data_IF_450252798090
#
_entry.id   IF_450252798090
#
_cell.length_a   1.000
_cell.length_b   1.000
_cell.length_c   1.000
_cell.angle_alpha   90.00
_cell.angle_beta   90.00
_cell.angle_gamma   90.00
#
_symmetry.space_group_name_H-M   'P 1'
#
loop_
_entity.id
_entity.type
_entity.pdbx_description
1 polymer ?
#
# COMPACT_ATOMS: atom_id res chain seq x y z
N UNK A 1 -12.04 -0.34 -13.07
CA UNK A 1 -11.65 0.49 -11.79
C UNK A 1 -12.29 -0.10 -10.66
N UNK A 2 -12.06 -0.56 -9.54
CA UNK A 2 -12.58 -1.21 -8.50
C UNK A 2 -12.34 0.22 -7.07
N UNK A 3 -13.53 0.48 -6.40
CA UNK A 3 -13.04 1.05 -5.09
C UNK A 3 -13.67 -0.05 -3.76
N UNK A 4 -13.24 -1.15 -3.99
CA UNK A 4 -13.32 -2.29 -3.19
C UNK A 4 -12.13 -2.86 -1.88
N UNK A 5 -11.43 -1.49 -1.96
CA UNK A 5 -10.07 -2.17 -1.20
C UNK A 5 -10.88 -0.94 0.47
N UNK A 6 -10.58 -1.53 1.47
CA UNK A 6 -10.53 -0.86 2.48
C UNK A 6 -9.12 -0.61 3.55
N UNK A 7 -8.69 0.02 4.35
CA UNK A 7 -7.81 0.36 4.96
C UNK A 7 -8.05 0.63 6.45
N UNK A 8 -7.74 0.06 7.92
CA UNK A 8 -8.11 -0.24 9.07
C UNK A 8 -7.27 -0.07 9.49
N UNK A 9 -7.60 0.38 11.05
CA UNK A 9 -6.47 0.03 12.00
C UNK A 9 -7.86 -0.28 13.25
N UNK A 10 -7.03 -1.08 14.41
CA UNK A 10 -7.77 -1.18 15.83
C UNK A 10 -9.09 -0.56 16.33
N UNK A 11 -8.84 0.80 15.80
CA UNK A 11 -10.58 1.72 16.40
C UNK A 11 -11.59 2.07 15.56
N UNK A 12 -11.29 1.24 13.77
CA UNK A 12 -12.81 0.76 13.16
C UNK A 12 -13.04 -0.10 13.84
N UNK A 13 -14.43 0.73 13.66
CA UNK A 13 -15.73 -0.63 14.31
C UNK A 13 -16.25 -0.94 12.58
N UNK A 14 -15.72 -2.40 12.44
CA UNK A 14 -16.69 -2.89 11.15
C UNK A 14 -16.54 -4.66 11.54
N UNK A 15 -17.36 -5.11 11.09
CA UNK A 15 -17.63 -6.20 10.56
C UNK A 15 -17.93 -6.89 9.14
N UNK A 16 -16.40 -7.82 9.30
CA UNK A 16 -15.41 -8.10 7.99
C UNK A 16 -16.75 -8.96 7.01
N UNK A 17 -17.26 -9.73 7.96
CA UNK A 17 -18.38 -10.62 6.99
C UNK A 17 -19.46 -9.29 5.99
N UNK A 18 -19.90 -8.99 6.74
CA UNK A 18 -21.17 -7.52 6.21
C UNK A 18 -19.95 -6.99 4.90
N UNK A 19 -18.75 -6.33 5.62
CA UNK A 19 -17.99 -5.82 4.26
C UNK A 19 -18.19 -6.76 3.10
N UNK A 20 -17.14 -8.28 3.36
CA UNK A 20 -17.28 -8.93 2.17
C UNK A 20 -18.47 -8.91 1.72
N UNK A 21 -20.06 -8.68 2.02
CA UNK A 21 -21.16 -9.47 1.28
C UNK A 21 -21.21 -8.48 0.78
N UNK A 22 -20.72 -6.91 0.80
CA UNK A 22 -20.88 -6.02 0.33
C UNK A 22 -19.93 -5.53 -0.90
N UNK A 23 -19.44 -6.43 -1.10
CA UNK A 23 -18.29 -6.52 -2.07
C UNK A 23 -17.01 -5.52 -2.06
N UNK A 24 -16.71 -5.84 -0.57
CA UNK A 24 -14.84 -5.74 -0.25
C UNK A 24 -14.40 -7.14 -0.50
N UNK A 25 -13.21 -6.42 -1.25
CA UNK A 25 -12.47 -7.47 -1.99
C UNK A 25 -10.74 -7.55 -0.88
N UNK A 26 -10.34 -6.27 -0.53
CA UNK A 26 -9.49 -6.57 0.25
C UNK A 26 -9.07 -5.89 1.59
N UNK A 27 -8.33 -5.93 2.44
CA UNK A 27 -8.24 -5.28 3.82
C UNK A 27 -6.81 -5.30 4.11
N UNK A 28 -6.54 -4.09 3.85
CA UNK A 28 -5.61 -3.65 4.67
C UNK A 28 -4.90 -2.44 5.82
N UNK A 29 -4.24 -3.77 6.93
CA UNK A 29 -4.68 -3.47 8.48
C UNK A 29 -3.39 -2.81 8.70
N UNK A 30 -3.53 -1.83 10.17
CA UNK A 30 -2.21 -1.37 10.90
C UNK A 30 -1.92 -2.98 11.62
N UNK A 31 -0.43 -2.92 11.50
CA UNK A 31 0.38 -4.27 12.08
C UNK A 31 0.88 -3.24 13.05
N UNK A 32 1.54 -2.37 13.14
CA UNK A 32 2.56 -1.86 13.94
C UNK A 32 2.59 0.12 13.81
N UNK A 33 3.10 0.41 14.76
CA UNK A 33 3.49 1.85 14.79
C UNK A 33 5.42 1.99 15.12
N UNK A 34 6.01 2.71 14.72
CA UNK A 34 7.62 3.09 15.89
C UNK A 34 7.85 2.00 15.58
N UNK A 35 9.17 1.89 16.55
CA UNK A 35 9.93 0.78 17.57
C UNK A 35 8.90 -0.30 18.42
N UNK A 36 7.45 -0.17 18.69
CA UNK A 36 7.57 -0.67 20.07
C UNK A 36 5.31 -1.04 19.41
N UNK A 37 4.62 0.10 18.81
CA UNK A 37 3.81 0.05 18.99
C UNK A 37 2.91 -1.02 18.16
N UNK A 38 1.83 -2.10 18.92
CA UNK A 38 1.42 -3.38 18.19
C UNK A 38 -0.21 -3.14 17.88
N UNK A 39 -1.12 -2.92 17.09
CA UNK A 39 -2.16 -2.90 16.92
C UNK A 39 -3.30 -4.62 17.20
N UNK A 40 -4.26 -4.23 18.42
CA UNK A 40 -4.15 -4.78 19.10
C UNK A 40 -5.55 -6.08 18.55
N UNK A 41 -5.82 -5.77 17.31
CA UNK A 41 -6.61 -6.22 16.75
C UNK A 41 -6.57 -7.17 15.27
N UNK A 42 -4.88 -6.65 14.92
CA UNK A 42 -4.32 -7.17 14.07
C UNK A 42 -5.09 -8.59 13.56
N UNK A 43 -4.03 -9.53 14.77
CA UNK A 43 -4.14 -11.02 14.58
C UNK A 43 -5.04 -11.24 14.46
N UNK A 44 -6.40 -11.25 15.07
CA UNK A 44 -8.22 -11.31 15.09
C UNK A 44 -8.65 -11.14 13.45
N UNK A 45 -8.28 -10.18 13.27
CA UNK A 45 -9.06 -9.48 11.60
C UNK A 45 -8.27 -10.21 10.87
N UNK A 46 -7.52 -10.14 10.84
CA UNK A 46 -6.24 -11.07 10.23
C UNK A 46 -6.78 -12.70 9.44
N UNK A 47 -6.66 -13.48 10.55
CA UNK A 47 -8.00 -14.43 10.57
C UNK A 47 -9.00 -14.75 10.21
N UNK A 48 -10.01 -13.56 10.37
CA UNK A 48 -11.41 -13.36 10.05
C UNK A 48 -11.22 -13.37 8.52
N UNK A 49 -10.18 -12.37 8.03
CA UNK A 49 -10.64 -12.11 6.70
C UNK A 49 -9.94 -12.92 6.10
N UNK A 50 -9.03 -14.08 6.33
CA UNK A 50 -8.61 -15.14 5.34
C UNK A 50 -9.82 -16.13 5.67
N UNK A 51 -10.53 -16.60 6.94
CA UNK A 51 -11.36 -17.08 6.50
C UNK A 51 -12.73 -16.80 5.69
N UNK A 52 -12.96 -15.45 5.99
CA UNK A 52 -13.57 -15.02 4.50
C UNK A 52 -13.31 -15.05 3.46
N UNK A 53 -12.03 -14.95 2.57
CA UNK A 53 -11.58 -15.49 1.51
C UNK A 53 -11.01 -13.87 1.39
N UNK A 54 -10.96 -12.83 1.89
CA UNK A 54 -10.89 -11.43 1.46
C UNK A 54 -9.13 -11.57 1.40
N UNK A 55 -8.45 -10.88 0.72
CA UNK A 55 -6.94 -10.62 0.26
C UNK A 55 -6.87 -9.45 2.09
N UNK A 56 -5.15 -9.90 2.14
CA UNK A 56 -5.02 -9.22 3.23
C UNK A 56 -3.90 -8.61 3.11
N UNK A 57 -3.73 -7.69 3.90
CA UNK A 57 -2.34 -6.64 3.72
C UNK A 57 -2.29 -6.14 5.49
N UNK A 58 -1.03 -6.16 5.73
CA UNK A 58 -0.50 -5.43 6.81
C UNK A 58 0.42 -4.01 6.46
N UNK A 59 0.44 -2.88 7.11
CA UNK A 59 1.16 -1.66 7.00
C UNK A 59 1.92 -1.20 8.48
N UNK A 60 3.30 -1.23 8.30
CA UNK A 60 3.89 -0.35 9.27
C UNK A 60 3.68 1.52 9.35
N UNK A 61 2.91 1.89 10.50
CA UNK A 61 3.50 3.35 10.51
C UNK A 61 4.57 3.79 11.22
N UNK A 62 4.92 4.80 10.37
CA UNK A 62 6.25 4.93 10.54
C UNK A 62 6.63 5.98 11.29
N UNK A 63 8.03 6.19 11.70
CA UNK A 63 8.39 7.10 12.97
C UNK A 63 9.63 7.98 12.47
N UNK A 64 10.37 9.18 12.68
CA UNK A 64 11.83 9.50 12.79
C UNK A 64 12.25 8.37 13.79
N UNK A 65 12.10 7.57 14.28
CA UNK A 65 12.95 6.55 15.56
C UNK A 65 13.87 5.89 14.50
N UNK A 66 14.67 4.77 15.40
CA UNK A 66 15.58 3.70 14.29
C UNK A 66 15.06 2.73 13.68
N UNK A 67 15.28 3.02 12.12
CA UNK A 67 14.71 2.09 11.41
C UNK A 67 14.70 0.54 11.52
N UNK A 68 16.11 0.18 12.03
CA UNK A 68 16.43 -1.27 12.60
C UNK A 68 14.97 -2.19 13.54
N UNK A 69 14.84 -1.04 14.47
CA UNK A 69 14.05 -1.09 15.27
C UNK A 69 12.73 -1.54 15.09
N UNK A 70 12.10 -0.44 13.94
CA UNK A 70 10.94 -0.52 13.54
C UNK A 70 10.86 -1.58 12.55
N UNK A 71 11.64 -2.02 11.69
CA UNK A 71 11.37 -3.04 10.94
C UNK A 71 11.32 -4.38 11.51
N UNK A 72 12.07 -4.93 12.71
CA UNK A 72 12.27 -5.85 13.47
C UNK A 72 10.83 -5.78 14.37
N UNK A 73 10.04 -4.70 15.12
CA UNK A 73 8.79 -4.67 15.62
C UNK A 73 7.80 -4.87 14.46
N UNK A 74 8.08 -4.85 12.71
CA UNK A 74 7.01 -5.14 11.99
C UNK A 74 7.10 -6.53 11.65
N UNK A 75 8.10 -6.79 11.50
CA UNK A 75 8.22 -7.97 10.84
C UNK A 75 7.98 -9.38 12.01
N UNK A 76 8.93 -9.06 13.12
CA UNK A 76 8.40 -9.82 14.32
C UNK A 76 7.04 -10.33 14.52
N UNK A 77 6.08 -9.09 14.89
CA UNK A 77 4.43 -8.69 15.03
C UNK A 77 3.98 -9.45 13.38
N UNK A 78 4.06 -8.92 12.59
CA UNK A 78 2.52 -8.85 11.11
C UNK A 78 3.19 -10.61 11.16
N UNK A 79 4.27 -11.28 10.98
CA UNK A 79 4.69 -12.41 10.14
C UNK A 79 3.67 -12.50 8.84
N UNK A 80 4.13 -11.44 7.95
CA UNK A 80 3.58 -11.54 6.62
C UNK A 80 4.20 -12.88 5.84
N UNK A 81 3.09 -13.50 5.27
CA UNK A 81 2.89 -14.56 4.51
C UNK A 81 3.50 -13.97 3.08
N UNK A 82 3.62 -14.97 1.84
CA UNK A 82 4.08 -14.51 0.33
C UNK A 82 2.59 -13.46 0.25
N UNK A 83 1.89 -14.34 -0.06
CA UNK A 83 0.20 -13.84 -0.15
C UNK A 83 -0.33 -12.66 0.09
N UNK A 84 0.87 -12.58 1.76
CA UNK A 84 -0.17 -11.00 2.18
C UNK A 84 0.81 -9.94 1.64
N UNK A 85 -0.40 -8.90 1.45
CA UNK A 85 0.62 -7.22 0.99
C UNK A 85 1.25 -6.62 2.36
N UNK A 86 2.47 -6.21 2.24
CA UNK A 86 3.26 -5.26 2.90
C UNK A 86 3.52 -4.11 2.51
N UNK A 87 3.40 -2.83 3.83
CA UNK A 87 3.05 -1.38 3.09
C UNK A 87 4.44 -0.75 4.34
N UNK A 88 5.17 0.08 4.11
CA UNK A 88 5.13 1.09 4.54
C UNK A 88 4.48 2.24 4.73
N UNK A 89 3.73 2.92 5.82
CA UNK A 89 2.84 3.99 5.99
C UNK A 89 4.18 5.28 6.51
N UNK A 90 4.02 6.21 4.91
CA UNK A 90 5.30 6.97 5.31
C UNK A 90 4.09 8.50 5.00
N UNK A 91 3.71 9.04 6.36
CA UNK A 91 3.04 10.56 6.76
C UNK A 91 3.27 10.66 7.99
N UNK A 92 2.78 12.01 8.13
CA UNK A 92 3.41 12.51 9.70
C UNK A 92 3.05 12.26 10.82
N UNK A 93 4.52 11.92 11.67
CA UNK A 93 4.04 11.27 13.03
C UNK A 93 3.42 12.74 13.95
N UNK A 94 3.12 12.15 15.26
CA UNK A 94 2.96 12.19 16.47
C UNK A 94 4.88 13.05 16.75
N UNK A 95 5.13 12.79 16.12
CA UNK A 95 6.85 12.94 16.73
C UNK A 95 7.91 13.77 15.55
N UNK A 96 9.16 13.21 15.53
CA UNK A 96 10.25 13.43 14.16
C UNK A 96 9.43 12.38 13.26
N UNK A 97 9.18 12.77 12.03
CA UNK A 97 8.50 12.18 11.14
C UNK A 97 9.82 11.27 10.18
N UNK A 98 9.48 10.45 9.92
CA UNK A 98 10.19 9.47 9.04
C UNK A 98 11.30 10.12 7.79
N UNK A 99 12.29 10.31 7.35
CA UNK A 99 13.18 10.90 6.50
C UNK A 99 13.41 10.20 5.38
N UNK A 100 13.66 10.63 3.95
CA UNK A 100 13.77 10.18 2.95
C UNK A 100 14.78 8.88 3.14
N UNK A 101 15.67 9.40 3.93
CA UNK A 101 16.82 8.46 3.68
C UNK A 101 16.40 7.16 4.70
N UNK A 102 15.80 7.20 6.03
CA UNK A 102 15.29 6.56 6.70
C UNK A 102 14.05 5.56 5.89
N UNK A 103 13.24 6.52 4.85
CA UNK A 103 11.96 5.57 4.01
C UNK A 103 13.15 4.79 3.31
N UNK A 104 14.01 4.80 2.49
CA UNK A 104 14.96 3.72 1.77
C UNK A 104 15.27 3.14 2.33
N UNK A 105 15.97 3.07 3.74
CA UNK A 105 16.85 2.20 4.23
C UNK A 105 15.69 1.25 4.91
N UNK A 106 14.16 1.73 5.23
CA UNK A 106 13.50 0.70 5.45
C UNK A 106 13.16 -0.12 4.52
N UNK A 107 12.97 0.35 3.27
CA UNK A 107 12.24 -0.61 2.00
C UNK A 107 13.51 -1.57 1.43
N UNK A 108 14.63 -0.68 1.99
CA UNK A 108 15.51 -2.22 1.62
C UNK A 108 15.92 -3.14 2.62
N UNK A 109 15.67 -2.91 3.77
CA UNK A 109 15.72 -3.65 5.08
C UNK A 109 14.94 -4.59 4.98
N UNK A 110 12.99 -4.71 4.68
CA UNK A 110 11.96 -5.37 4.19
C UNK A 110 12.11 -6.08 3.42
N UNK A 111 12.86 -5.82 2.02
CA UNK A 111 13.27 -6.43 1.03
C UNK A 111 14.39 -7.97 1.14
N UNK A 112 15.38 -7.49 2.21
CA UNK A 112 16.63 -8.62 2.57
C UNK A 112 15.64 -9.32 3.31
N UNK A 113 14.77 -8.92 4.79
CA UNK A 113 14.53 -10.36 4.89
C UNK A 113 13.29 -10.39 4.62
N UNK A 114 12.27 -10.25 3.17
CA UNK A 114 11.46 -10.61 2.77
C UNK A 114 11.07 -11.12 1.71
N UNK A 115 12.57 -10.97 0.43
CA UNK A 115 12.89 -10.82 -0.34
C UNK A 115 12.07 -10.38 -1.68
N UNK A 116 11.15 -9.73 -1.01
CA UNK A 116 10.63 -8.19 -1.93
C UNK A 116 10.21 -6.90 -1.15
N UNK A 117 10.35 -6.24 -2.23
CA UNK A 117 9.82 -4.90 -2.27
C UNK A 117 8.13 -4.49 -1.57
N UNK A 118 8.27 -3.77 -0.40
CA UNK A 118 7.03 -3.39 0.27
C UNK A 118 6.75 -2.45 -0.37
N UNK A 119 4.72 -2.11 -0.78
CA UNK A 119 4.20 -1.47 -1.15
C UNK A 119 4.54 -0.04 -0.15
N UNK A 120 4.56 1.16 -0.58
CA UNK A 120 4.45 2.49 0.07
C UNK A 120 3.73 3.44 -0.01
N UNK A 121 3.13 4.01 0.92
CA UNK A 121 1.85 4.51 0.86
C UNK A 121 2.39 6.02 1.90
N UNK A 122 1.89 7.03 1.45
CA UNK A 122 2.05 8.37 1.59
C UNK A 122 0.70 9.35 0.96
N UNK A 123 1.41 10.85 1.24
CA UNK A 123 0.37 11.82 0.66
C UNK A 123 1.33 13.10 0.59
N UNK A 124 1.34 13.85 1.06
CA UNK A 124 2.34 15.32 1.15
C UNK A 124 3.02 15.06 1.82
N UNK A 125 3.54 14.62 2.70
CA UNK A 125 5.16 14.31 3.47
C UNK A 125 5.73 13.44 2.13
N UNK A 126 5.48 12.59 1.76
CA UNK A 126 5.98 11.24 0.79
C UNK A 126 6.24 12.53 -0.57
N UNK A 127 5.52 13.32 -1.08
CA UNK A 127 5.53 14.25 -2.28
C UNK A 127 6.43 15.37 -1.84
N UNK A 128 6.44 16.00 -0.43
CA UNK A 128 7.78 16.98 0.05
C UNK A 128 8.76 16.73 -0.26
N UNK A 129 9.23 15.08 0.69
CA UNK A 129 10.12 14.55 0.66
C UNK A 129 10.91 13.95 -0.80
N UNK A 130 10.09 13.48 -1.55
CA UNK A 130 11.27 12.81 -2.47
C UNK A 130 11.79 13.72 -3.37
N UNK A 131 11.19 15.16 -3.31
CA UNK A 131 11.46 16.18 -4.30
C UNK A 131 11.42 16.02 -6.14
N UNK A 132 12.06 16.22 -6.69
CA UNK A 132 11.80 16.31 -8.33
C UNK A 132 13.03 15.24 -9.20
N UNK A 133 14.05 14.69 -8.07
CA UNK A 133 14.94 13.51 -8.80
C UNK A 133 14.28 12.25 -8.77
N UNK A 134 14.49 11.22 -9.79
CA UNK A 134 14.50 9.95 -9.61
C UNK A 134 15.32 9.36 -8.34
N UNK A 135 14.87 8.73 -8.34
CA UNK A 135 14.62 7.69 -6.74
C UNK A 135 14.58 6.20 -7.21
N UNK A 136 15.80 5.36 -7.05
CA UNK A 136 16.45 4.18 -7.93
C UNK A 136 15.56 2.90 -6.91
N UNK A 137 15.79 3.81 -5.53
CA UNK A 137 15.12 2.43 -4.54
C UNK A 137 13.98 2.42 -3.93
N UNK A 138 13.37 3.82 -4.52
CA UNK A 138 11.60 3.76 -4.01
C UNK A 138 11.06 3.87 -5.10
N UNK A 139 11.30 3.71 -6.41
CA UNK A 139 10.80 3.05 -7.96
C UNK A 139 10.89 1.90 -8.15
N UNK A 140 11.35 1.17 -7.29
CA UNK A 140 11.05 -0.66 -6.90
C UNK A 140 10.14 -0.60 -6.07
N UNK A 141 9.24 -0.06 -5.08
CA UNK A 141 7.94 -0.04 -4.52
C UNK A 141 6.91 0.70 -5.00
N UNK A 142 5.91 -0.84 -5.27
CA UNK A 142 4.58 0.05 -5.93
C UNK A 142 3.97 1.23 -4.97
N UNK A 143 3.37 2.30 -5.31
CA UNK A 143 3.12 3.30 -4.84
C UNK A 143 1.21 3.28 -4.13
N UNK A 144 1.22 3.44 -3.25
CA UNK A 144 -0.30 3.20 -2.63
C UNK A 144 -0.49 5.03 -2.33
N UNK A 145 -1.20 5.69 -3.08
CA UNK A 145 -0.99 7.17 -2.74
C UNK A 145 -2.27 8.06 -2.28
N UNK A 146 -1.98 8.37 -1.20
CA UNK A 146 -3.00 9.38 -0.82
C UNK A 146 -3.73 10.61 -1.27
N UNK A 147 -4.61 10.67 -1.70
CA UNK A 147 -5.17 11.97 -2.27
C UNK A 147 -6.55 11.65 -1.86
N UNK A 148 -7.37 12.90 -1.01
CA UNK A 148 -8.55 13.08 -1.07
C UNK A 148 -9.24 14.10 -1.80
N UNK A 149 -9.16 13.79 -3.28
CA UNK A 149 -9.81 14.44 -4.44
C UNK A 149 -10.48 13.50 -5.71
N UNK A 150 -11.26 14.08 -6.45
CA UNK A 150 -11.66 13.61 -7.40
C UNK A 150 -10.80 13.02 -8.18
N UNK A 151 -9.33 13.01 -8.28
CA UNK A 151 -7.71 12.62 -9.41
C UNK A 151 -7.02 12.46 -8.13
N UNK A 152 -6.21 11.19 -8.72
CA UNK A 152 -4.44 11.27 -7.76
C UNK A 152 -4.11 12.30 -8.36
N UNK A 153 -4.13 13.35 -8.33
CA UNK A 153 -2.93 14.72 -9.34
C UNK A 153 -1.98 14.70 -8.11
N UNK A 154 -0.86 15.16 -8.53
CA UNK A 154 0.63 15.24 -7.89
C UNK A 154 0.90 14.23 -7.43
N UNK A 155 1.56 12.90 -8.22
CA UNK A 155 1.91 11.94 -8.03
C UNK A 155 3.44 11.92 -8.22
N UNK A 156 4.38 12.13 -7.51
CA UNK A 156 5.68 12.28 -7.93
C UNK A 156 6.12 11.48 -9.55
N UNK A 157 5.95 11.63 -10.40
CA UNK A 157 6.05 10.65 -11.79
C UNK A 157 7.29 10.55 -11.75
N UNK A 158 8.37 10.92 -11.84
CA UNK A 158 9.95 11.26 -11.80
C UNK A 158 10.15 9.57 -11.54
N UNK A 159 9.41 9.23 -10.56
CA UNK A 159 9.55 7.75 -9.34
C UNK A 159 8.63 6.86 -9.89
N UNK A 160 7.50 7.17 -9.67
CA UNK A 160 6.06 6.46 -9.86
C UNK A 160 5.44 6.85 -11.06
N UNK A 161 5.57 6.27 -12.19
CA UNK A 161 4.49 6.64 -13.77
C UNK A 161 3.23 6.94 -12.89
N UNK A 162 2.71 6.02 -12.33
CA UNK A 162 1.34 5.49 -11.70
C UNK A 162 1.13 5.33 -10.66
N UNK A 163 0.18 4.99 -9.48
CA UNK A 163 -0.13 4.61 -8.44
C UNK A 163 -0.39 3.28 -8.70
N UNK A 164 -0.21 2.16 -7.87
CA UNK A 164 -0.84 0.56 -7.05
C UNK A 164 -2.53 1.19 -6.92
N UNK A 165 -2.51 1.52 -5.48
CA UNK A 165 -3.73 2.16 -5.26
C UNK A 165 -3.55 3.19 -4.57
N UNK A 166 -4.65 3.93 -4.90
CA UNK A 166 -5.16 4.88 -4.79
C UNK A 166 -6.06 5.42 -3.58
N UNK A 167 -5.63 6.12 -2.29
CA UNK A 167 -6.64 6.41 -1.49
C UNK A 167 -7.31 7.42 -1.44
N UNK A 168 -8.76 7.51 -2.15
CA UNK A 168 -9.04 8.50 -2.32
C UNK A 168 -9.99 9.29 -1.54
N UNK A 169 -10.51 8.38 -0.60
CA UNK A 169 -11.10 9.31 1.04
C UNK A 169 -11.00 8.32 2.20
N UNK A 170 -11.01 9.13 3.56
CA UNK A 170 -10.87 8.52 4.82
C UNK A 170 -12.48 7.93 5.50
N UNK A 171 -13.20 8.58 4.30
CA UNK A 171 -14.71 7.67 4.44
C UNK A 171 -15.41 9.38 4.97
N UNK A 172 -15.02 10.16 5.78
CA UNK A 172 -15.75 11.35 5.90
C UNK A 172 -15.20 12.93 4.65
N UNK A 173 -13.99 12.89 4.54
CA UNK A 173 -13.47 13.66 3.42
C UNK A 173 -13.02 13.18 1.98
N UNK A 174 -13.29 13.62 0.83
CA UNK A 174 -13.05 12.94 -0.32
C UNK A 174 -14.41 12.50 -1.27
N UNK A 175 -13.98 12.20 -2.30
CA UNK A 175 -15.36 11.65 -3.38
C UNK A 175 -16.04 10.68 -2.85
N UNK A 176 -17.40 10.78 -3.03
CA UNK A 176 -18.13 9.29 -2.41
C UNK A 176 -18.14 7.78 -3.76
N UNK A 177 -18.19 7.27 -2.95
CA UNK A 177 -18.74 6.71 -2.10
C UNK A 177 -18.01 7.01 -0.80
N UNK A 178 -18.19 6.96 0.54
CA UNK A 178 -17.67 7.30 1.87
C UNK A 178 -17.88 6.28 2.23
N UNK A 179 -19.29 5.76 2.60
CA UNK A 179 -19.96 4.58 3.33
C UNK A 179 -19.28 3.29 3.00
N UNK A 180 -18.52 2.06 4.13
CA UNK A 180 -18.35 1.00 3.61
C UNK A 180 -19.28 -0.29 4.62
N UNK A 181 -19.77 -1.05 4.04
CA UNK A 181 -20.54 -1.99 4.31
C UNK A 181 -20.23 -2.71 5.15
N UNK A 182 -21.19 -2.36 6.77
CA UNK A 182 -20.46 -2.76 7.58
C UNK A 182 -19.58 -2.24 8.46
N UNK A 183 -19.64 -1.28 8.51
CA UNK A 183 -18.23 -0.16 9.35
C UNK A 183 -19.52 0.68 9.86
N UNK A 184 -19.20 1.05 11.25
CA UNK A 184 -19.91 2.30 12.38
C UNK A 184 -19.50 3.30 12.01
N UNK A 185 -18.41 3.44 11.13
CA UNK A 185 -18.03 4.82 11.22
C UNK A 185 -17.36 5.13 9.62
N UNK A 186 -16.82 5.93 9.30
CA UNK A 186 -15.65 6.58 8.42
C UNK A 186 -14.86 5.71 8.08
N UNK A 187 -14.15 4.80 6.91
CA UNK A 187 -13.28 4.13 6.95
C UNK A 187 -12.77 4.26 5.62
N UNK A 188 -10.87 4.27 5.59
CA UNK A 188 -10.55 4.39 4.13
C UNK A 188 -10.93 3.71 3.54
N UNK A 189 -11.25 4.28 2.20
CA UNK A 189 -10.89 3.22 0.72
C UNK A 189 -10.30 3.61 0.30
N UNK A 190 -9.81 2.56 -0.97
CA UNK A 190 -8.94 2.74 -1.94
C UNK A 190 -9.27 2.36 -3.07
N UNK A 191 -8.81 3.04 -4.45
CA UNK A 191 -9.07 2.72 -5.87
C UNK A 191 -7.92 1.83 -6.35
N UNK A 192 -8.30 0.68 -7.20
CA UNK A 192 -7.55 0.00 -8.43
C UNK A 192 -7.88 0.08 -9.27
N UNK A 193 -6.97 0.07 -10.58
CA UNK A 193 -7.28 0.44 -12.13
C UNK A 193 -7.53 -0.89 -12.35
N UNK A 194 -8.37 -1.69 -11.86
CA UNK A 194 -8.61 -2.88 -12.53
C UNK A 194 -10.06 -3.19 -12.26
N UNK A 195 -9.92 -4.91 -12.12
CA UNK A 195 -11.31 -5.76 -11.34
C UNK A 195 -10.69 -6.63 -10.47
N UNK A 196 -11.66 -6.60 -9.60
CA UNK A 196 -11.64 -7.38 -8.42
C UNK A 196 -10.89 -9.05 -8.84
N UNK A 197 -11.14 -9.61 -10.21
CA UNK A 197 -10.13 -10.85 -10.72
C UNK A 197 -8.70 -10.37 -10.68
N UNK A 198 -8.99 -9.41 -11.81
CA UNK A 198 -7.40 -8.71 -12.05
C UNK A 198 -6.18 -8.39 -10.41
N UNK A 199 -6.83 -7.79 -9.80
CA UNK A 199 -6.75 -7.39 -8.39
C UNK A 199 -6.02 -8.91 -7.46
N UNK A 200 -6.86 -9.72 -7.87
CA UNK A 200 -6.72 -11.01 -7.16
C UNK A 200 -5.27 -12.11 -7.49
N UNK A 201 -5.36 -11.88 -8.99
CA UNK A 201 -4.04 -12.39 -9.74
C UNK A 201 -3.00 -11.24 -9.38
N UNK A 202 -3.31 -10.25 -8.75
CA UNK A 202 -2.00 -9.73 -8.73
C UNK A 202 -1.22 -9.49 -7.52
N UNK A 203 -2.05 -9.82 -6.52
CA UNK A 203 -1.52 -9.30 -5.08
C UNK A 203 -1.07 -10.79 -4.63
N UNK A 204 0.19 -9.77 -3.78
CA UNK A 204 -0.24 -8.96 -3.03
C UNK A 204 0.98 -7.29 -3.81
N UNK A 205 0.98 -6.98 -4.34
CA UNK A 205 1.56 -6.09 -5.14
C UNK A 205 2.65 -5.96 -5.50
N UNK A 206 3.88 -6.93 -5.35
CA UNK A 206 5.19 -6.28 -4.63
C UNK A 206 5.49 -7.52 -5.85
N UNK A 207 6.85 -6.59 -5.82
CA UNK A 207 8.38 -7.48 -7.40
C UNK A 207 9.10 -8.39 -6.01
N UNK A 208 8.86 -9.73 -6.52
CA UNK A 208 10.42 -10.58 -6.15
C UNK A 208 11.89 -10.36 -6.71
N UNK A 209 12.50 -10.09 -6.41
CA UNK A 209 13.80 -10.13 -6.79
C UNK A 209 14.22 -10.84 -8.21
N UNK A 210 13.83 -12.11 -8.41
CA UNK A 210 14.08 -11.83 -9.84
C UNK A 210 13.29 -11.18 -10.70
N UNK A 211 12.45 -10.30 -10.57
CA UNK A 211 11.88 -9.33 -11.71
C UNK A 211 10.68 -9.43 -11.86
N UNK A 212 10.31 -11.02 -11.63
CA UNK A 212 9.29 -11.34 -11.98
C UNK A 212 7.86 -10.94 -10.68
N UNK A 213 6.62 -9.76 -11.29
CA UNK A 213 6.05 -9.25 -10.51
C UNK A 213 5.26 -10.44 -9.94
N UNK A 214 4.44 -10.71 -8.84
CA UNK A 214 4.12 -11.71 -8.28
C UNK A 214 2.45 -11.17 -9.10
N UNK A 215 2.11 -12.23 -10.00
CA UNK A 215 0.99 -12.29 -10.86
C UNK A 215 1.89 -11.53 -12.22
N UNK A 216 2.28 -12.15 -13.10
CA UNK A 216 2.43 -11.34 -14.78
C UNK A 216 1.85 -10.20 -15.10
N UNK A 217 0.74 -9.87 -14.84
CA UNK A 217 0.26 -9.07 -15.50
C UNK A 217 -0.29 -7.56 -14.79
N UNK A 218 0.68 -7.66 -13.37
CA UNK A 218 0.76 -5.88 -12.51
C UNK A 218 1.59 -4.78 -13.81
N UNK A 219 2.19 -5.14 -14.68
CA UNK A 219 3.17 -4.30 -15.27
C UNK A 219 1.89 -3.72 -16.88
N UNK A 220 1.29 -5.31 -17.37
CA UNK A 220 0.19 -5.26 -18.39
C UNK A 220 -1.09 -4.73 -18.49
N UNK A 221 -1.30 -4.57 -16.65
CA UNK A 221 -2.70 -4.36 -16.04
C UNK A 221 -2.35 -2.40 -16.19
N UNK A 222 -1.23 -2.12 -15.43
CA UNK A 222 -0.92 -0.95 -16.09
C UNK A 222 -0.76 -0.36 -16.92
N UNK A 223 -0.16 -1.38 -18.05
CA UNK A 223 -0.12 -0.37 -19.21
C UNK A 223 -1.66 -0.56 -20.13
N UNK A 224 -2.51 -1.37 -19.95
CA UNK A 224 -3.81 -1.51 -20.43
C UNK A 224 -4.59 -0.48 -19.71
N UNK A 225 -4.34 -0.07 -18.24
CA UNK A 225 -5.16 1.27 -17.78
C UNK A 225 -4.39 2.73 -18.89
N UNK A 226 -3.72 2.63 -19.77
CA UNK A 226 -3.41 3.76 -20.31
C UNK A 226 -2.19 4.63 -19.56
N UNK A 227 -1.81 4.29 -18.56
CA UNK A 227 -1.23 4.60 -17.26
C UNK A 227 1.01 4.88 -17.76
N UNK A 228 1.15 3.87 -18.37
CA UNK A 228 2.16 4.04 -18.86
C UNK A 228 2.28 3.96 -20.55
N UNK A 229 3.67 5.13 -21.01
CA UNK A 229 3.93 4.84 -22.29
C UNK A 229 4.77 3.94 -22.59
N UNK A 230 4.54 3.03 -22.87
CA UNK A 230 6.30 1.88 -23.65
C UNK A 230 7.39 2.18 -23.73
N UNK A 231 8.52 2.25 -22.82
CA UNK A 231 9.98 2.75 -22.87
C UNK A 231 9.98 2.15 -24.62
N UNK A 232 10.21 3.60 -25.55
CA UNK A 232 10.99 3.17 -27.09
C UNK A 232 11.98 2.93 -27.11
N UNK A 233 12.27 1.58 -27.35
CA UNK A 233 13.42 0.52 -27.76
C UNK A 233 14.21 1.71 -28.30
N UNK A 234 15.28 2.24 -28.23
CA UNK A 234 16.30 2.76 -28.38
C UNK A 234 17.07 1.95 -29.71
N UNK A 235 17.17 2.19 -31.06
CA UNK A 235 17.79 1.15 -32.01
C UNK A 235 18.80 1.25 -31.44
N UNK A 236 20.16 0.60 -31.66
CA UNK A 236 21.71 0.71 -31.45
C UNK A 236 22.09 1.10 -32.88
N UNK A 237 22.38 2.21 -32.95
CA UNK A 237 23.30 2.92 -33.62
C UNK A 237 24.21 2.27 -34.39
N UNK A 238 23.68 1.90 -35.77
CA UNK A 238 25.23 1.39 -36.24
C UNK A 238 26.50 1.80 -37.11
#
# INVERSE_FOLDING_TARGET
>A
MINTIIDIYHSNGINLKQARDGGIVAVIHKATEGTSIRDSRYHQRRQEAKDLGLLWGAYHFSTGASVADQVENFLTYAQPTDDELISLDWEPSNGPDMTLSQARSFVQMIRNETGRWPVIYGGHLLRESVGHQPDPILSNCPLWYARYANSPIGIPTQIWPTYALWQYTDGDVGPEPHATPGAGGGVDRNIFQGTAPQLREIWPLTRREDGVPHGAGFIEILNAAGNIKKPTKKKPKK
#
